data_IF_847026162502
#
_entry.id   IF_847026162502
#
_cell.length_a   1.000
_cell.length_b   1.000
_cell.length_c   1.000
_cell.angle_alpha   90.00
_cell.angle_beta   90.00
_cell.angle_gamma   90.00
#
_symmetry.space_group_name_H-M   'P 1'
#
loop_
_entity.id
_entity.type
_entity.pdbx_description
1 polymer ?
#
# COMPACT_ATOMS: atom_id res chain seq x y z
N UNK A 1 -39.17 -13.17 -87.95
CA UNK A 1 -37.94 -12.90 -86.69
C UNK A 1 -38.93 -12.57 -85.16
N UNK A 2 -39.20 -13.48 -84.52
CA UNK A 2 -39.87 -12.79 -83.47
C UNK A 2 -39.78 -13.77 -82.06
N UNK A 3 -38.83 -15.00 -82.04
CA UNK A 3 -38.28 -15.96 -81.22
C UNK A 3 -37.57 -15.66 -80.42
N UNK A 4 -36.70 -14.82 -80.59
CA UNK A 4 -35.60 -14.45 -79.62
C UNK A 4 -36.12 -12.85 -78.75
N UNK A 5 -36.76 -12.14 -78.96
CA UNK A 5 -37.37 -11.27 -78.50
C UNK A 5 -38.20 -11.71 -77.52
N UNK A 6 -39.28 -12.31 -77.68
CA UNK A 6 -40.17 -13.01 -76.32
C UNK A 6 -39.13 -14.37 -75.52
N UNK A 7 -38.20 -14.74 -75.50
CA UNK A 7 -37.01 -15.47 -75.01
C UNK A 7 -35.82 -14.76 -73.94
N UNK A 8 -35.27 -13.85 -74.62
CA UNK A 8 -34.76 -12.71 -74.00
C UNK A 8 -35.56 -11.72 -72.68
N UNK A 9 -36.61 -11.72 -72.87
CA UNK A 9 -37.21 -11.02 -71.46
C UNK A 9 -37.87 -11.51 -70.40
N UNK A 10 -37.68 -12.90 -70.31
CA UNK A 10 -38.28 -13.49 -68.87
C UNK A 10 -36.44 -13.71 -68.45
N UNK A 11 -35.79 -14.00 -69.79
CA UNK A 11 -34.25 -14.32 -68.62
C UNK A 11 -33.77 -12.87 -68.29
N UNK A 12 -33.89 -11.66 -69.43
CA UNK A 12 -33.30 -10.93 -68.25
C UNK A 12 -34.30 -10.03 -67.36
N UNK A 13 -35.67 -10.56 -66.76
CA UNK A 13 -36.12 -10.44 -65.53
C UNK A 13 -35.86 -11.25 -64.64
N UNK A 14 -35.52 -12.35 -65.08
CA UNK A 14 -34.88 -13.26 -63.75
C UNK A 14 -33.58 -12.78 -63.18
N UNK A 15 -32.59 -12.10 -64.09
CA UNK A 15 -31.44 -11.94 -64.32
C UNK A 15 -31.55 -10.26 -63.08
N UNK A 16 -32.68 -9.47 -63.11
CA UNK A 16 -32.70 -8.58 -62.87
C UNK A 16 -33.39 -8.82 -61.36
N UNK A 17 -33.98 -9.85 -60.95
CA UNK A 17 -34.86 -10.41 -59.85
C UNK A 17 -33.71 -10.63 -59.04
N UNK A 18 -32.73 -11.80 -59.52
CA UNK A 18 -31.73 -12.14 -58.99
C UNK A 18 -30.64 -11.26 -58.67
N UNK A 19 -30.47 -10.45 -59.16
CA UNK A 19 -29.19 -9.09 -58.77
C UNK A 19 -30.15 -7.99 -57.71
N UNK A 20 -31.07 -7.90 -57.69
CA UNK A 20 -32.22 -7.13 -56.77
C UNK A 20 -32.30 -7.77 -55.34
N UNK A 21 -32.19 -9.14 -55.05
CA UNK A 21 -32.12 -9.79 -54.03
C UNK A 21 -30.63 -10.05 -53.66
N UNK A 22 -29.71 -10.41 -54.76
CA UNK A 22 -28.03 -10.19 -54.13
C UNK A 22 -28.19 -8.56 -53.32
N UNK A 23 -28.46 -8.07 -53.99
CA UNK A 23 -28.12 -6.80 -53.25
C UNK A 23 -28.81 -5.95 -52.12
N UNK A 24 -30.06 -6.41 -51.99
CA UNK A 24 -31.10 -6.77 -50.86
C UNK A 24 -30.36 -7.50 -49.74
N UNK A 25 -30.00 -9.01 -49.99
CA UNK A 25 -29.20 -9.47 -48.92
C UNK A 25 -27.92 -9.02 -48.83
N UNK A 26 -26.81 -8.01 -49.28
CA UNK A 26 -25.75 -7.52 -49.32
C UNK A 26 -26.25 -6.53 -48.21
N UNK A 27 -26.97 -5.75 -48.26
CA UNK A 27 -27.63 -4.22 -47.53
C UNK A 27 -28.27 -4.99 -46.17
N UNK A 28 -28.50 -6.19 -46.21
CA UNK A 28 -29.35 -7.03 -45.03
C UNK A 28 -28.02 -7.53 -44.28
N UNK A 29 -26.99 -8.35 -44.51
CA UNK A 29 -25.60 -8.40 -44.23
C UNK A 29 -24.52 -7.64 -43.77
N UNK A 30 -24.55 -6.16 -44.37
CA UNK A 30 -24.43 -4.71 -43.62
C UNK A 30 -24.67 -4.26 -42.76
N UNK A 31 -26.53 -4.66 -42.55
CA UNK A 31 -27.26 -3.77 -41.21
C UNK A 31 -26.80 -4.49 -40.19
N UNK A 32 -26.68 -6.41 -40.24
CA UNK A 32 -26.89 -7.24 -39.57
C UNK A 32 -25.32 -7.09 -38.99
N UNK A 33 -24.32 -7.05 -39.69
CA UNK A 33 -22.51 -6.73 -39.15
C UNK A 33 -22.43 -5.45 -38.60
N UNK A 34 -23.53 -4.32 -38.67
CA UNK A 34 -23.14 -3.28 -37.71
C UNK A 34 -23.82 -3.07 -36.55
N UNK A 35 -24.88 -3.97 -36.38
CA UNK A 35 -25.88 -3.88 -35.16
C UNK A 35 -24.59 -5.03 -34.40
N UNK A 36 -24.40 -6.45 -35.14
CA UNK A 36 -23.23 -7.48 -34.16
C UNK A 36 -22.06 -6.66 -33.73
N UNK A 37 -21.46 -5.76 -34.64
CA UNK A 37 -20.37 -5.13 -34.01
C UNK A 37 -20.89 -4.23 -33.17
N UNK A 38 -22.04 -3.53 -32.80
CA UNK A 38 -22.37 -2.54 -31.55
C UNK A 38 -22.34 -3.49 -30.66
N UNK A 39 -23.54 -4.77 -30.86
CA UNK A 39 -23.89 -5.70 -29.59
C UNK A 39 -22.35 -6.11 -29.18
N UNK A 40 -21.64 -6.13 -29.70
CA UNK A 40 -20.06 -6.90 -29.56
C UNK A 40 -19.50 -5.80 -28.72
N UNK A 41 -19.71 -4.25 -29.16
CA UNK A 41 -18.92 -3.58 -28.23
C UNK A 41 -19.19 -3.36 -27.16
N UNK A 42 -20.80 -3.21 -27.15
CA UNK A 42 -21.70 -3.10 -25.98
C UNK A 42 -21.78 -3.95 -24.91
N UNK A 43 -21.79 -5.57 -25.05
CA UNK A 43 -21.32 -6.79 -24.44
C UNK A 43 -19.65 -6.60 -23.82
N UNK A 44 -18.72 -5.85 -24.59
CA UNK A 44 -17.74 -5.58 -23.94
C UNK A 44 -17.82 -4.28 -22.75
N UNK A 45 -17.88 -3.53 -23.36
CA UNK A 45 -18.15 -2.54 -22.35
C UNK A 45 -18.96 -2.81 -20.54
N UNK A 46 -20.05 -3.65 -20.58
CA UNK A 46 -20.62 -4.38 -19.91
C UNK A 46 -20.14 -5.11 -19.08
N UNK A 47 -19.06 -6.17 -19.59
CA UNK A 47 -18.42 -7.12 -19.40
C UNK A 47 -17.08 -6.30 -18.47
N UNK A 48 -16.44 -5.36 -18.68
CA UNK A 48 -15.55 -4.45 -18.11
C UNK A 48 -15.81 -4.05 -17.25
N UNK A 49 -17.00 -3.06 -17.35
CA UNK A 49 -17.78 -2.26 -15.81
C UNK A 49 -17.73 -3.36 -14.86
N UNK A 50 -18.66 -4.79 -15.45
CA UNK A 50 -18.56 -5.81 -14.04
C UNK A 50 -17.29 -5.69 -13.20
N UNK A 51 -16.04 -6.31 -14.19
CA UNK A 51 -14.61 -6.16 -13.99
C UNK A 51 -14.42 -5.12 -13.06
N UNK A 52 -14.49 -4.20 -13.07
CA UNK A 52 -13.90 -3.02 -12.82
C UNK A 52 -14.64 -2.61 -11.49
N UNK A 53 -16.27 -2.59 -11.44
CA UNK A 53 -17.07 -2.75 -10.33
C UNK A 53 -16.58 -3.63 -9.34
N UNK A 54 -16.71 -4.77 -9.72
CA UNK A 54 -15.69 -6.02 -8.79
C UNK A 54 -14.61 -5.53 -7.79
N UNK A 55 -13.57 -5.46 -8.99
CA UNK A 55 -12.30 -4.86 -8.31
C UNK A 55 -12.39 -3.60 -7.54
N UNK A 56 -13.23 -2.58 -7.93
CA UNK A 56 -13.25 -1.76 -6.78
C UNK A 56 -14.17 -1.93 -5.46
N UNK A 57 -15.17 -2.86 -5.37
CA UNK A 57 -15.92 -3.54 -4.43
C UNK A 57 -14.63 -4.63 -3.46
N UNK A 58 -14.61 -5.11 -3.71
CA UNK A 58 -12.56 -5.88 -3.61
C UNK A 58 -12.09 -4.84 -2.56
N UNK A 59 -11.65 -3.86 -3.48
CA UNK A 59 -10.80 -2.52 -3.05
C UNK A 59 -11.31 -2.08 -1.79
N UNK A 60 -12.75 -1.43 -1.72
CA UNK A 60 -13.45 -1.05 -0.23
C UNK A 60 -13.31 -2.27 0.60
N UNK A 61 -13.40 -3.28 0.28
CA UNK A 61 -13.53 -4.68 1.83
C UNK A 61 -12.05 -4.60 2.17
N UNK A 62 -10.85 -4.65 0.98
CA UNK A 62 -9.39 -4.37 1.56
C UNK A 62 -9.19 -3.45 2.70
N UNK A 63 -9.91 -2.54 2.28
CA UNK A 63 -9.58 -1.03 2.67
C UNK A 63 -10.02 -1.31 4.63
N UNK A 64 -11.23 -1.45 4.01
CA UNK A 64 -12.02 -1.43 5.87
C UNK A 64 -11.91 -2.47 6.54
N UNK A 65 -10.56 -3.78 6.18
CA UNK A 65 -10.45 -4.42 7.22
C UNK A 65 -9.15 -4.56 7.30
N UNK A 66 -8.56 -3.46 6.59
CA UNK A 66 -6.80 -2.75 6.97
C UNK A 66 -7.07 -1.67 7.96
N UNK A 67 -8.36 -0.92 7.89
CA UNK A 67 -8.72 0.20 8.82
C UNK A 67 -8.88 -0.43 10.35
N UNK A 68 -9.72 -1.60 10.20
CA UNK A 68 -10.13 -2.42 11.68
C UNK A 68 -8.58 -2.57 12.08
N UNK A 69 -8.20 -3.33 11.21
CA UNK A 69 -6.60 -3.95 11.77
C UNK A 69 -5.75 -2.96 12.12
N UNK A 70 -5.59 -1.77 11.84
CA UNK A 70 -4.88 -0.83 11.86
C UNK A 70 -5.53 0.35 13.32
N UNK A 71 -6.52 -0.08 13.45
CA UNK A 71 -7.17 0.71 14.60
C UNK A 71 -6.80 -0.23 15.76
N UNK A 72 -7.37 -1.67 15.64
CA UNK A 72 -6.21 -2.44 16.91
C UNK A 72 -5.26 -2.22 16.94
N UNK A 73 -4.66 -2.37 15.84
CA UNK A 73 -3.24 -2.04 16.03
C UNK A 73 -2.23 -1.02 16.96
N UNK A 74 -3.00 0.50 16.26
CA UNK A 74 -3.27 1.57 17.36
C UNK A 74 -3.70 1.78 18.81
N UNK A 75 -4.47 0.31 19.31
CA UNK A 75 -4.90 0.85 20.56
C UNK A 75 -3.95 -0.05 21.04
N UNK A 76 -3.00 -1.07 20.52
CA UNK A 76 -1.82 -1.92 21.43
C UNK A 76 -1.38 -1.19 21.99
N UNK A 77 -0.48 -0.35 20.10
CA UNK A 77 0.63 1.03 20.61
C UNK A 77 0.31 1.27 21.78
N UNK A 78 -0.82 2.40 22.19
CA UNK A 78 -1.24 3.21 23.01
C UNK A 78 -1.30 2.27 24.46
N UNK A 79 -1.73 0.92 24.45
CA UNK A 79 -1.99 0.16 25.95
C UNK A 79 -0.12 -0.28 25.97
N UNK A 80 0.41 -0.53 25.10
CA UNK A 80 1.59 -1.17 25.41
C UNK A 80 2.82 -0.32 25.71
N UNK A 81 2.86 -0.90 27.45
CA UNK A 81 3.98 0.00 27.90
C UNK A 81 5.40 -0.23 27.63
N UNK A 82 5.68 -0.97 26.64
CA UNK A 82 7.01 -0.94 25.18
C UNK A 82 6.93 0.29 24.59
N UNK A 83 5.47 0.81 24.43
CA UNK A 83 5.89 2.12 23.43
C UNK A 83 6.42 3.38 23.74
N UNK A 84 5.96 3.44 25.84
CA UNK A 84 6.97 4.29 26.99
C UNK A 84 8.24 4.08 26.91
N UNK A 85 8.51 2.67 27.14
CA UNK A 85 9.78 2.64 26.97
C UNK A 85 10.59 3.23 26.33
N UNK A 86 10.39 2.82 24.90
CA UNK A 86 10.98 3.61 23.53
C UNK A 86 11.24 5.42 23.68
N UNK A 87 9.80 5.70 24.03
CA UNK A 87 10.08 7.27 24.10
C UNK A 87 10.65 7.73 25.34
N UNK A 88 11.01 6.73 26.63
CA UNK A 88 11.75 7.10 27.72
C UNK A 88 13.26 7.16 27.17
N UNK A 89 13.54 7.13 26.23
CA UNK A 89 15.00 7.51 25.27
C UNK A 89 16.08 6.89 26.34
N UNK A 90 16.08 5.06 26.46
CA UNK A 90 16.28 4.06 26.91
C UNK A 90 17.82 3.93 26.32
N UNK A 91 18.22 3.90 24.88
CA UNK A 91 19.70 4.61 24.26
C UNK A 91 20.71 5.59 25.31
N UNK A 92 20.04 6.65 25.82
CA UNK A 92 20.81 7.74 26.46
C UNK A 92 21.13 6.81 27.86
N UNK A 93 19.92 6.82 28.34
CA UNK A 93 20.66 6.14 29.72
C UNK A 93 21.50 4.75 29.34
N UNK A 94 21.39 3.94 28.38
CA UNK A 94 22.55 2.78 27.96
C UNK A 94 23.54 3.78 27.90
N UNK A 95 23.69 4.89 26.79
CA UNK A 95 24.91 5.50 26.15
C UNK A 95 25.52 6.01 27.58
N UNK A 96 24.86 6.25 28.99
CA UNK A 96 25.48 6.76 29.91
C UNK A 96 26.48 6.30 30.12
N UNK A 97 25.54 4.57 30.66
CA UNK A 97 26.36 3.67 31.79
C UNK A 97 27.66 3.17 31.24
N UNK A 98 27.43 3.11 29.40
CA UNK A 98 28.69 2.53 28.73
C UNK A 98 29.82 3.58 29.13
N UNK A 99 29.68 5.07 29.16
CA UNK A 99 30.78 5.99 29.42
C UNK A 99 31.23 5.90 30.42
N UNK A 100 30.53 5.59 31.73
CA UNK A 100 30.57 4.84 33.47
C UNK A 100 31.83 3.70 33.41
N UNK A 101 31.21 3.18 32.11
CA UNK A 101 32.28 1.64 32.04
C UNK A 101 33.57 2.13 31.46
N UNK A 102 33.78 3.03 30.59
CA UNK A 102 35.13 3.60 30.34
C UNK A 102 35.83 4.14 30.96
N UNK A 103 35.02 5.07 31.67
CA UNK A 103 35.77 5.84 32.77
C UNK A 103 36.14 5.01 33.92
N UNK A 104 35.13 3.74 34.55
CA UNK A 104 36.36 2.96 35.17
C UNK A 104 36.96 2.62 34.77
N UNK A 105 37.25 1.19 33.54
CA UNK A 105 38.34 1.05 32.96
C UNK A 105 39.78 2.09 32.94
N UNK A 106 39.44 3.04 32.36
CA UNK A 106 40.67 4.20 32.08
C UNK A 106 41.52 4.74 33.75
N UNK A 107 40.35 4.88 34.85
CA UNK A 107 40.94 4.21 36.07
C UNK A 107 41.97 3.84 36.03
N UNK A 108 41.47 2.69 36.14
CA UNK A 108 42.34 0.85 36.18
C UNK A 108 43.55 1.28 35.32
N UNK A 109 43.38 1.39 34.11
CA UNK A 109 45.03 1.70 33.43
C UNK A 109 45.72 2.92 33.64
N UNK A 110 45.44 3.78 34.27
CA UNK A 110 45.74 5.10 34.57
C UNK A 110 46.54 4.63 36.38
N UNK A 111 46.15 3.73 36.90
CA UNK A 111 46.90 3.30 38.13
C UNK A 111 47.32 2.32 37.84
N UNK A 112 47.53 1.47 36.50
CA UNK A 112 48.45 0.71 36.64
C UNK A 112 49.73 0.87 35.77
N UNK A 113 49.49 2.22 34.91
CA UNK A 113 50.67 3.00 33.98
C UNK A 113 51.80 3.88 35.68
N UNK A 114 50.65 4.21 36.85
CA UNK A 114 51.36 4.30 37.88
C UNK A 114 52.33 3.62 38.88
N UNK A 115 51.57 2.32 38.66
CA UNK A 115 52.27 1.36 40.03
C UNK A 115 53.74 1.55 39.94
N UNK A 116 54.94 2.07 39.08
CA UNK A 116 56.26 2.42 39.77
C UNK A 116 56.54 3.28 40.61
N UNK A 117 54.65 4.25 40.85
CA UNK A 117 55.17 5.44 42.19
C UNK A 117 54.51 5.09 43.37
N UNK A 118 54.45 3.65 43.29
CA UNK A 118 53.31 3.54 44.80
C UNK A 118 53.68 2.15 45.70
N UNK A 119 53.63 2.35 46.76
CA UNK A 119 54.12 1.12 48.02
C UNK A 119 53.32 -0.37 46.87
N UNK A 120 53.80 -1.84 47.00
CA UNK A 120 53.03 -2.92 46.48
C UNK A 120 51.96 -2.87 47.69
N UNK A 121 51.56 -2.50 48.68
CA UNK A 121 50.27 -2.13 49.30
C UNK A 121 49.42 -1.15 49.45
N UNK A 122 49.96 -0.08 48.72
CA UNK A 122 48.62 0.81 48.42
C UNK A 122 48.23 0.72 46.98
N UNK A 123 49.06 0.26 45.99
CA UNK A 123 48.74 -0.21 44.79
C UNK A 123 47.69 -1.56 44.90
N UNK A 124 47.91 -2.62 45.63
CA UNK A 124 46.78 -3.48 45.96
C UNK A 124 45.73 -2.93 46.50
N UNK A 125 45.79 -2.26 47.21
CA UNK A 125 44.23 -1.55 48.02
C UNK A 125 43.47 -0.79 46.87
N UNK A 126 44.03 0.34 46.17
CA UNK A 126 43.83 1.05 44.63
C UNK A 126 43.28 -0.04 44.12
N UNK A 127 43.88 -0.69 43.13
CA UNK A 127 43.27 -1.81 42.11
C UNK A 127 42.09 -2.42 42.62
N UNK A 128 42.47 -3.33 44.07
CA UNK A 128 41.29 -4.05 44.39
C UNK A 128 39.93 -3.08 44.27
N UNK A 129 40.09 -2.28 44.90
CA UNK A 129 38.81 -1.05 45.08
C UNK A 129 38.29 -0.68 43.69
N UNK A 130 39.48 -0.22 42.86
CA UNK A 130 38.74 -0.06 41.00
C UNK A 130 38.17 -0.93 40.64
N UNK A 131 38.99 -2.33 40.72
CA UNK A 131 38.39 -3.58 40.18
C UNK A 131 36.64 -4.23 40.72
N UNK A 132 36.90 -3.63 41.97
CA UNK A 132 35.31 -3.91 42.27
C UNK A 132 34.44 -3.02 41.71
N UNK A 133 34.63 -1.89 41.59
CA UNK A 133 34.41 -0.70 41.23
C UNK A 133 33.46 -0.72 39.77
N UNK A 134 34.75 -1.29 38.72
CA UNK A 134 34.44 -1.85 37.27
C UNK A 134 33.67 -3.19 37.89
N UNK A 135 33.86 -3.92 38.45
CA UNK A 135 32.65 -5.19 37.93
C UNK A 135 31.47 -4.75 38.49
N UNK A 136 31.36 -3.86 39.18
CA UNK A 136 29.84 -3.62 39.58
C UNK A 136 28.84 -2.88 38.13
N UNK A 137 30.26 -1.43 38.02
CA UNK A 137 29.11 -0.59 37.10
C UNK A 137 29.27 -1.65 35.78
N UNK A 138 30.33 -2.41 35.68
CA UNK A 138 29.76 -3.53 34.19
C UNK A 138 28.58 -4.41 34.76
N UNK A 139 28.15 -4.77 35.70
CA UNK A 139 27.00 -5.45 35.80
C UNK A 139 25.78 -4.40 35.49
N UNK A 140 25.68 -3.48 36.32
CA UNK A 140 24.71 -2.59 35.97
C UNK A 140 24.37 -2.52 34.74
N UNK A 141 25.67 -2.25 33.71
CA UNK A 141 25.43 -2.30 32.36
C UNK A 141 25.09 -3.34 31.74
N UNK A 142 25.12 -4.62 31.94
CA UNK A 142 24.83 -5.77 31.42
C UNK A 142 23.45 -6.46 31.43
N UNK A 143 22.88 -5.75 33.13
CA UNK A 143 21.46 -6.08 33.53
C UNK A 143 20.88 -4.45 32.34
N UNK A 144 21.15 -3.24 32.61
CA UNK A 144 20.11 -2.82 31.79
C UNK A 144 19.95 -2.70 30.36
N UNK A 145 21.33 -3.37 29.65
CA UNK A 145 21.63 -3.75 28.41
C UNK A 145 20.48 -5.28 27.65
N UNK A 146 20.90 -5.97 29.18
CA UNK A 146 19.55 -6.90 29.15
C UNK A 146 18.14 -7.19 28.64
N UNK A 147 17.83 -5.81 29.87
CA UNK A 147 16.43 -5.01 30.00
C UNK A 147 16.01 -5.00 28.62
N UNK A 148 16.85 -3.73 28.40
CA UNK A 148 16.64 -3.15 26.65
C UNK A 148 16.44 -4.28 25.46
N UNK A 149 17.46 -5.07 25.90
CA UNK A 149 17.03 -6.32 24.58
C UNK A 149 16.21 -7.23 24.65
N UNK A 150 15.83 -7.34 26.17
CA UNK A 150 14.30 -8.03 26.45
C UNK A 150 12.97 -7.48 25.94
N UNK A 151 13.02 -6.38 25.88
CA UNK A 151 11.98 -4.98 26.07
C UNK A 151 11.93 -5.06 24.38
N UNK A 152 12.86 -4.48 24.14
CA UNK A 152 13.49 -4.46 22.00
C UNK A 152 12.65 -5.27 21.66
N UNK A 153 13.46 -6.71 21.68
CA UNK A 153 12.78 -7.81 21.24
C UNK A 153 11.12 -7.83 21.30
N UNK A 154 10.65 -8.47 22.47
CA UNK A 154 8.96 -8.17 22.65
C UNK A 154 8.53 -7.08 21.52
N UNK A 155 8.99 -6.27 21.67
CA UNK A 155 8.07 -5.05 21.02
C UNK A 155 7.77 -5.46 19.39
N UNK A 156 9.74 -5.60 19.05
CA UNK A 156 9.09 -6.62 17.56
C UNK A 156 8.37 -7.84 17.10
N UNK A 157 8.43 -8.73 18.47
CA UNK A 157 7.80 -9.80 18.13
C UNK A 157 6.27 -9.71 18.11
N UNK A 158 5.41 -8.76 19.33
CA UNK A 158 4.55 -8.52 19.08
C UNK A 158 3.88 -7.31 17.84
N UNK A 159 4.87 -6.99 16.66
CA UNK A 159 4.74 -6.37 15.75
C UNK A 159 4.40 -7.44 14.53
N UNK A 160 5.02 -8.37 14.73
CA UNK A 160 5.61 -9.48 13.15
C UNK A 160 4.16 -9.85 12.49
N UNK A 161 3.14 -10.29 13.46
CA UNK A 161 2.31 -10.66 12.53
C UNK A 161 1.43 -9.34 12.28
N UNK A 162 1.48 -8.36 12.76
CA UNK A 162 0.97 -6.97 11.83
C UNK A 162 1.36 -6.39 11.14
N UNK A 163 2.76 -6.78 11.30
CA UNK A 163 3.98 -6.25 9.58
C UNK A 163 3.47 -7.28 8.63
N UNK A 164 3.40 -8.21 8.68
CA UNK A 164 3.30 -9.71 7.89
C UNK A 164 1.58 -9.84 6.83
N UNK A 165 0.88 -9.36 7.87
CA UNK A 165 -0.27 -8.70 7.88
C UNK A 165 -0.20 -7.60 6.57
N UNK A 166 0.44 -6.52 6.88
CA UNK A 166 0.21 -5.35 6.25
C UNK A 166 1.29 -5.47 5.44
N UNK A 167 2.06 -6.15 4.69
CA UNK A 167 2.49 -6.37 3.56
C UNK A 167 1.57 -6.78 2.74
N UNK A 168 0.95 -8.09 3.37
CA UNK A 168 -0.28 -8.44 2.35
C UNK A 168 -1.68 -7.83 1.39
N UNK A 169 -2.21 -6.46 2.62
CA UNK A 169 -2.90 -6.24 2.29
C UNK A 169 -2.45 -5.02 1.68
N UNK A 170 -0.94 -4.66 1.29
CA UNK A 170 -0.44 -3.35 0.48
C UNK A 170 -0.28 -4.01 -0.48
N UNK A 171 0.15 -5.30 -1.01
CA UNK A 171 0.10 -5.75 -2.05
C UNK A 171 -1.73 -6.08 -3.17
N UNK A 172 -2.47 -6.39 -1.64
CA UNK A 172 -3.96 -6.83 -2.26
C UNK A 172 -4.05 -5.37 -2.82
N UNK A 173 -4.26 -4.51 -1.87
CA UNK A 173 -4.66 -2.80 -2.15
C UNK A 173 -4.44 -2.15 -3.97
N UNK A 174 -2.92 -2.42 -4.07
CA UNK A 174 -2.28 -2.23 -4.98
C UNK A 174 -2.86 -3.25 -6.46
N UNK A 175 -2.86 -4.17 -6.20
CA UNK A 175 -3.58 -5.40 -7.47
C UNK A 175 -5.00 -4.70 -7.41
N UNK A 176 -5.79 -3.73 -6.39
CA UNK A 176 -7.41 -3.75 -6.84
C UNK A 176 -7.41 -2.53 -7.39
N UNK A 177 -6.40 -1.55 -7.32
CA UNK A 177 -5.78 -0.08 -7.52
C UNK A 177 -6.30 -0.16 -9.15
N UNK A 178 -5.18 -0.86 -9.98
CA UNK A 178 -4.70 -0.92 -10.87
C UNK A 178 -5.95 -2.02 -11.71
N UNK A 179 -6.46 -2.71 -11.01
CA UNK A 179 -7.53 -3.10 -11.69
C UNK A 179 -8.92 -2.65 -11.81
N UNK A 180 -8.77 -1.36 -10.77
CA UNK A 180 -10.28 -0.37 -10.93
C UNK A 180 -10.58 -0.47 -12.16
N UNK A 181 -9.03 0.40 -13.39
CA UNK A 181 -9.03 0.89 -14.15
C UNK A 181 -9.10 2.93 -14.50
N UNK A 182 -9.31 2.99 -12.89
CA UNK A 182 -9.41 4.26 -12.79
C UNK A 182 -8.34 5.23 -12.14
N UNK A 183 -7.41 6.06 -12.60
CA UNK A 183 -6.33 6.88 -12.30
C UNK A 183 -6.51 7.50 -10.83
N UNK A 184 -7.92 8.25 -10.86
CA UNK A 184 -8.24 8.83 -9.48
C UNK A 184 -8.27 7.47 -8.19
N UNK A 185 -8.19 6.48 -8.66
CA UNK A 185 -8.17 5.40 -7.35
C UNK A 185 -6.73 5.06 -7.11
N UNK A 186 -6.10 4.95 -8.07
CA UNK A 186 -4.49 4.67 -8.22
C UNK A 186 -3.68 6.02 -7.35
N UNK A 187 -3.76 7.19 -8.08
CA UNK A 187 -3.39 8.43 -6.72
C UNK A 187 -3.99 8.30 -5.51
N UNK A 188 -5.42 8.42 -5.52
CA UNK A 188 -5.70 8.48 -3.77
C UNK A 188 -5.26 7.44 -3.19
N UNK A 189 -5.17 6.01 -3.50
CA UNK A 189 -4.73 4.91 -3.03
C UNK A 189 -2.89 4.77 -2.82
N UNK A 190 -2.08 5.43 -3.81
CA UNK A 190 -0.89 5.59 -3.62
C UNK A 190 -0.47 6.87 -2.15
N UNK A 191 -1.44 7.89 -2.40
CA UNK A 191 -1.28 8.53 -0.99
C UNK A 191 -1.50 8.15 0.15
N UNK A 192 -2.51 7.11 0.16
CA UNK A 192 -3.24 6.23 1.34
C UNK A 192 -2.00 5.33 1.96
N UNK A 193 -0.96 4.39 0.76
CA UNK A 193 -0.24 3.48 1.24
C UNK A 193 1.47 4.28 1.79
N UNK A 194 1.30 5.71 1.00
CA UNK A 194 2.43 6.55 1.81
C UNK A 194 1.95 6.59 3.38
N UNK A 195 1.22 6.94 3.10
CA UNK A 195 0.59 7.60 4.49
C UNK A 195 0.77 6.58 5.57
N UNK A 196 -0.02 5.58 5.35
CA UNK A 196 0.29 4.39 6.30
C UNK A 196 1.78 3.84 6.35
N UNK A 197 2.38 3.73 5.58
CA UNK A 197 3.73 3.70 5.55
C UNK A 197 4.13 4.54 6.59
N UNK A 198 4.54 6.09 6.43
CA UNK A 198 4.60 6.97 7.36
C UNK A 198 4.30 6.57 8.74
N UNK A 199 3.04 6.15 9.36
CA UNK A 199 2.62 6.02 10.60
C UNK A 199 2.80 4.46 11.09
N UNK A 200 3.19 3.60 10.07
CA UNK A 200 3.76 2.14 10.25
C UNK A 200 5.27 2.29 11.07
N UNK A 201 6.01 3.45 10.18
CA UNK A 201 7.77 3.68 10.87
C UNK A 201 7.77 4.18 11.42
N UNK A 202 6.49 4.99 12.49
CA UNK A 202 6.61 5.60 13.27
C UNK A 202 6.47 4.30 14.49
N UNK A 203 7.79 4.47 15.35
CA UNK A 203 7.41 3.24 16.60
C UNK A 203 6.67 3.17 17.59
N UNK A 204 6.00 4.69 17.56
CA UNK A 204 4.86 4.65 18.55
C UNK A 204 3.74 5.46 17.63
N UNK A 205 2.62 5.92 19.07
CA UNK A 205 1.50 6.63 17.98
C UNK A 205 1.71 7.39 17.82
N UNK A 206 1.95 7.82 16.29
CA UNK A 206 2.03 9.42 15.95
C UNK A 206 0.52 10.18 15.32
N UNK A 207 0.08 10.77 16.33
CA UNK A 207 -1.14 10.66 16.24
C UNK A 207 -1.61 11.57 14.75
N UNK A 208 -0.66 12.13 14.56
CA UNK A 208 -0.68 13.46 13.17
C UNK A 208 -0.24 12.70 12.03
N UNK A 209 0.72 11.18 11.92
CA UNK A 209 0.87 10.43 11.22
C UNK A 209 -0.81 9.68 10.55
N UNK A 210 -1.22 9.05 11.96
CA UNK A 210 -2.52 8.40 12.14
C UNK A 210 -3.70 9.70 11.36
N UNK A 211 -3.51 10.30 11.74
CA UNK A 211 -4.60 11.41 11.17
C UNK A 211 -4.51 11.98 9.32
N UNK A 212 -3.58 12.19 8.96
CA UNK A 212 -2.61 12.00 8.05
C UNK A 212 -2.89 10.78 6.96
N UNK A 213 -3.01 9.69 7.41
CA UNK A 213 -3.01 8.24 7.20
C UNK A 213 -5.02 7.81 6.94
N UNK A 214 -5.82 8.70 8.08
CA UNK A 214 -7.06 8.60 8.13
C UNK A 214 -8.18 9.29 6.68
N UNK A 215 -6.74 10.93 6.98
CA UNK A 215 -7.42 11.45 5.93
C UNK A 215 -7.54 11.06 4.31
N UNK A 216 -6.29 9.85 3.99
CA UNK A 216 -6.07 9.55 2.70
C UNK A 216 -6.62 8.44 2.56
N UNK A 217 -7.16 7.61 3.79
CA UNK A 217 -8.07 6.88 3.54
C UNK A 217 -8.94 7.00 3.39
N UNK A 218 -10.11 8.49 3.53
CA UNK A 218 -11.11 8.62 3.06
C UNK A 218 -11.29 9.71 1.85
N UNK A 219 -9.89 9.86 1.42
CA UNK A 219 -10.00 10.31 0.03
C UNK A 219 -9.79 9.06 -1.01
N UNK A 220 -9.54 7.96 -0.77
CA UNK A 220 -9.43 6.75 -1.22
C UNK A 220 -10.83 6.00 -1.55
N UNK A 221 -11.57 6.20 -0.41
CA UNK A 221 -12.98 5.55 -0.08
C UNK A 221 -13.83 6.57 -1.09
N UNK A 222 -13.96 7.78 -0.94
CA UNK A 222 -14.47 8.86 -2.14
C UNK A 222 -14.11 8.65 -3.71
N UNK A 223 -12.79 8.03 -3.71
CA UNK A 223 -12.07 8.16 -5.22
C UNK A 223 -13.03 6.49 -5.62
N UNK A 224 -13.10 5.70 -4.74
CA UNK A 224 -13.91 4.86 -4.84
C UNK A 224 -15.86 4.79 -5.48
N UNK A 225 -16.31 5.38 -4.17
CA UNK A 225 -17.41 5.73 -4.64
C UNK A 225 -18.05 6.50 -5.60
N UNK A 226 -16.92 7.64 -6.21
CA UNK A 226 -17.09 8.53 -7.21
C UNK A 226 -16.98 7.35 -8.50
N UNK A 227 -16.48 6.35 -8.99
CA UNK A 227 -16.26 5.42 -9.38
C UNK A 227 -17.40 4.49 -9.76
N UNK A 228 -17.49 3.94 -8.49
CA UNK A 228 -18.90 3.24 -8.20
C UNK A 228 -19.86 4.32 -8.93
N UNK A 229 -19.90 5.46 -8.64
CA UNK A 229 -21.21 5.66 -9.17
C UNK A 229 -21.50 6.27 -10.42
N UNK A 230 -20.13 6.59 -11.39
CA UNK A 230 -19.95 7.28 -12.52
C UNK A 230 -19.80 5.98 -13.65
N UNK A 231 -19.34 4.67 -13.28
CA UNK A 231 -18.26 4.10 -13.69
C UNK A 231 -17.06 4.26 -14.44
N UNK A 232 -16.26 3.57 -15.16
CA UNK A 232 -15.26 4.23 -15.67
C UNK A 232 -15.17 4.89 -17.20
N UNK A 233 -16.51 4.76 -17.38
CA UNK A 233 -16.20 5.68 -18.96
C UNK A 233 -17.13 6.74 -18.86
N UNK A 234 -17.80 7.22 -17.68
CA UNK A 234 -18.36 7.94 -17.77
C UNK A 234 -17.43 9.93 -18.60
N UNK A 235 -16.17 9.70 -18.80
CA UNK A 235 -15.28 10.97 -18.63
C UNK A 235 -15.52 10.93 -20.70
N UNK A 236 -15.86 9.64 -21.46
CA UNK A 236 -15.77 9.56 -23.02
C UNK A 236 -17.42 10.34 -23.33
N UNK A 237 -17.95 9.72 -22.74
CA UNK A 237 -19.34 10.67 -23.09
C UNK A 237 -19.34 12.16 -23.32
N UNK A 238 -19.19 12.78 -22.15
CA UNK A 238 -19.00 14.13 -21.86
C UNK A 238 -18.00 14.83 -23.09
N UNK A 239 -16.62 14.60 -23.55
CA UNK A 239 -15.98 14.84 -24.71
C UNK A 239 -16.52 14.68 -25.75
N UNK A 240 -17.64 13.70 -26.25
CA UNK A 240 -17.97 13.87 -27.39
C UNK A 240 -19.20 14.02 -27.74
N UNK A 241 -20.04 14.41 -26.76
CA UNK A 241 -20.59 15.85 -26.78
C UNK A 241 -20.61 17.49 -26.70
N UNK A 242 -19.63 17.56 -26.10
CA UNK A 242 -18.83 18.82 -26.08
C UNK A 242 -18.05 19.56 -27.62
N UNK A 243 -17.43 18.28 -28.58
CA UNK A 243 -17.17 18.36 -29.45
C UNK A 243 -18.44 18.38 -31.00
N UNK A 244 -19.63 18.16 -30.78
CA UNK A 244 -20.88 18.15 -31.28
C UNK A 244 -21.85 19.35 -31.44
N UNK A 245 -21.16 19.97 -30.17
CA UNK A 245 -22.41 21.35 -29.67
C UNK A 245 -21.25 22.42 -30.50
N UNK A 246 -19.84 22.33 -30.60
CA UNK A 246 -19.68 23.92 -31.71
C UNK A 246 -19.39 23.56 -33.06
N UNK A 247 -20.58 22.72 -34.00
CA UNK A 247 -20.35 22.34 -35.07
C UNK A 247 -22.07 22.86 -35.86
N UNK A 248 -23.03 24.20 -34.93
CA UNK A 248 -23.75 24.72 -35.62
C UNK A 248 -24.22 25.76 -35.87
#
# INVERSE_FOLDING_TARGET
MSTLATTLLPIATLGLGAALTMIGQSLTDRRVSRREKEARKEQFRAQNFEIHRTALLDLQEKISDLSSRTQVERLRRKTDDAERYLQGYPFKNLRAQMEEVHVAIDKVNELASRRAELSEEDFRGQINELVANCVNVNKVQLDASREFFEKSKMMVDNREQYYADLLDYIRAIRLGMYRSGANSVVVAGQEYLSALGKWNDAFGDNEKAYSAMVAAEYGLQRAISNRLTSGPYDEYEHHKNREGDSGS
#
